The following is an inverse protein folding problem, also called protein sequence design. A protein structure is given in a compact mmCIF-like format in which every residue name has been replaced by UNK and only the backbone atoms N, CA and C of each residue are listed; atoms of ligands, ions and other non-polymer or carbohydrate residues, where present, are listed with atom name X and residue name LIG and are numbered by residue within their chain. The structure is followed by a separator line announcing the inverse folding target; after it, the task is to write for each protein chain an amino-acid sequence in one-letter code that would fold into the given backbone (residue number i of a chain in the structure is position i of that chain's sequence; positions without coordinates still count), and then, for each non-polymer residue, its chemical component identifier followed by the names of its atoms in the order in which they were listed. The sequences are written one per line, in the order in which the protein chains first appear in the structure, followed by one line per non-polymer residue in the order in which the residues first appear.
data_IF_056152000328
#
_entry.id   IF_056152000328
#
_cell.length_a   1.000
_cell.length_b   1.000
_cell.length_c   1.000
_cell.angle_alpha   90.00
_cell.angle_beta   90.00
_cell.angle_gamma   90.00
#
_symmetry.space_group_name_H-M   'P 1'
#
loop_
_entity.id
_entity.type
_entity.pdbx_description
1 polymer ?
#
# COMPACT_ATOMS: atom_id res chain seq x y z
N UNK A 1 8.64 -5.70 -9.62
CA UNK A 1 9.61 -5.31 -9.47
C UNK A 1 11.16 -5.57 -10.33
N UNK A 2 11.13 -6.93 -10.35
CA UNK A 2 12.71 -7.98 -11.19
C UNK A 2 12.73 -7.12 -12.58
N UNK A 3 11.94 -5.85 -13.06
CA UNK A 3 12.45 -5.31 -14.45
C UNK A 3 12.97 -3.70 -13.82
N UNK A 4 12.58 -3.64 -12.82
CA UNK A 4 13.08 -2.30 -12.05
C UNK A 4 14.45 -2.83 -11.97
N UNK A 5 14.82 -3.53 -10.57
CA UNK A 5 15.95 -4.07 -10.54
C UNK A 5 16.99 -4.55 -11.67
N UNK A 6 16.27 -5.10 -12.57
CA UNK A 6 17.14 -5.24 -14.07
C UNK A 6 17.49 -3.82 -14.60
N UNK A 7 16.79 -2.48 -14.84
CA UNK A 7 17.08 -1.99 -15.41
C UNK A 7 17.81 -1.17 -14.51
N UNK A 8 17.92 -0.59 -13.30
CA UNK A 8 19.08 -0.03 -12.14
C UNK A 8 20.26 -0.97 -12.72
N UNK A 9 20.54 -2.19 -12.25
CA UNK A 9 21.82 -3.14 -12.60
C UNK A 9 22.57 -2.54 -13.76
N UNK A 10 21.50 -2.50 -14.63
CA UNK A 10 21.92 -1.94 -16.39
C UNK A 10 22.46 -0.25 -15.97
N UNK A 11 21.98 0.41 -15.76
CA UNK A 11 22.53 1.72 -15.31
C UNK A 11 21.51 2.56 -16.20
N UNK A 12 20.33 2.02 -16.46
CA UNK A 12 18.94 2.45 -17.64
C UNK A 12 18.34 3.53 -16.36
N UNK A 13 18.74 2.65 -15.29
CA UNK A 13 16.95 3.88 -14.17
C UNK A 13 18.25 4.27 -12.84
N UNK A 14 18.26 5.26 -12.41
CA UNK A 14 19.21 5.62 -10.79
C UNK A 14 18.10 5.53 -9.66
N UNK A 15 18.05 5.04 -8.74
CA UNK A 15 17.30 5.27 -7.56
C UNK A 15 17.84 5.35 -6.23
N UNK A 16 19.42 6.34 -6.35
CA UNK A 16 19.96 6.78 -5.40
C UNK A 16 19.59 7.86 -4.32
N UNK A 17 18.54 9.01 -5.24
CA UNK A 17 18.20 9.89 -4.51
C UNK A 17 16.58 9.76 -4.78
N UNK A 18 15.91 8.92 -4.85
CA UNK A 18 14.66 8.44 -5.15
C UNK A 18 14.06 8.33 -3.37
N UNK A 19 12.89 8.66 -2.83
CA UNK A 19 12.48 8.56 -2.02
C UNK A 19 11.30 7.82 -1.65
N UNK A 20 10.95 6.28 -1.04
CA UNK A 20 9.77 5.61 -1.33
C UNK A 20 9.11 5.90 0.19
N UNK A 21 7.72 5.55 -0.10
CA UNK A 21 6.62 5.40 0.72
C UNK A 21 5.79 4.80 1.07
N UNK A 22 5.67 3.10 1.53
CA UNK A 22 4.98 2.37 1.44
C UNK A 22 3.68 2.81 1.46
N UNK A 23 2.48 2.12 0.96
CA UNK A 23 1.20 2.53 1.45
C UNK A 23 0.34 2.33 2.58
N UNK A 24 0.96 1.23 3.12
CA UNK A 24 0.76 -0.32 4.32
C UNK A 24 1.70 -1.23 4.76
N UNK A 25 1.24 -1.20 6.14
CA UNK A 25 1.70 -2.48 6.84
C UNK A 25 0.98 -2.96 8.01
N UNK A 26 1.19 -4.32 7.91
CA UNK A 26 0.45 -5.30 9.22
C UNK A 26 1.19 -4.63 10.10
N UNK A 27 -0.28 -4.32 11.63
CA UNK A 27 0.17 -3.98 12.88
C UNK A 27 0.19 -5.39 13.71
N UNK A 28 1.40 -5.28 14.97
CA UNK A 28 1.83 -6.13 15.32
C UNK A 28 2.68 -7.46 14.63
N UNK A 29 3.03 -7.37 13.26
CA UNK A 29 3.39 -8.19 12.89
C UNK A 29 4.79 -7.77 12.64
N UNK A 30 5.97 -8.53 12.99
CA UNK A 30 7.19 -8.02 13.04
C UNK A 30 7.61 -8.14 11.43
N UNK A 31 8.61 -6.69 11.74
CA UNK A 31 8.96 -6.44 10.01
C UNK A 31 10.55 -7.30 9.34
N UNK A 32 10.71 -8.20 9.90
CA UNK A 32 11.67 -9.63 9.79
C UNK A 32 10.40 -10.58 9.37
N UNK A 33 9.21 -10.93 9.46
CA UNK A 33 8.49 -11.27 9.37
C UNK A 33 7.93 -11.49 7.87
N UNK A 34 8.34 -12.74 6.47
CA UNK A 34 8.18 -12.91 5.31
C UNK A 34 6.76 -12.40 4.85
N UNK A 35 6.21 -12.43 5.82
CA UNK A 35 4.46 -11.48 5.49
C UNK A 35 4.92 -10.16 5.81
N UNK A 36 5.58 -9.56 6.24
CA UNK A 36 5.25 -7.85 6.07
C UNK A 36 5.54 -7.42 5.14
N UNK A 37 4.99 -6.43 5.09
CA UNK A 37 5.08 -5.65 3.34
C UNK A 37 7.17 -4.56 3.47
N UNK A 38 7.58 -4.38 4.76
CA UNK A 38 9.02 -4.18 5.07
C UNK A 38 9.38 -5.20 4.36
N UNK A 39 9.39 -6.48 4.73
CA UNK A 39 10.45 -7.88 4.34
C UNK A 39 9.98 -8.03 3.07
N UNK A 40 8.66 -8.12 2.28
CA UNK A 40 8.25 -7.80 1.20
C UNK A 40 9.03 -6.67 0.26
N UNK A 41 9.34 -6.29 0.72
CA UNK A 41 9.94 -4.62 -0.65
C UNK A 41 11.54 -4.66 -0.16
N UNK A 42 12.65 -5.16 0.64
CA UNK A 42 13.42 -5.31 1.07
C UNK A 42 13.73 -6.57 -0.33
N UNK A 43 12.94 -8.07 -0.03
CA UNK A 43 13.26 -9.16 -1.12
C UNK A 43 13.34 -8.80 -2.32
N UNK A 44 12.41 -8.21 -2.55
CA UNK A 44 11.74 -7.72 -4.13
C UNK A 44 12.21 -6.74 -4.87
N UNK A 45 12.90 -5.40 -3.88
CA UNK A 45 12.93 -4.19 -4.60
C UNK A 45 14.20 -3.85 -3.98
N UNK A 46 14.07 -3.30 -2.55
CA UNK A 46 15.04 -2.30 -2.06
C UNK A 46 16.37 -2.76 -1.98
N UNK A 47 16.85 -4.44 -2.00
CA UNK A 47 17.99 -4.75 -1.76
C UNK A 47 18.41 -5.39 -2.95
N UNK A 48 18.03 -5.13 -4.02
CA UNK A 48 18.24 -5.19 -5.88
C UNK A 48 18.97 -4.02 -6.52
N UNK A 49 18.89 -2.55 -5.92
CA UNK A 49 18.48 -1.34 -6.43
C UNK A 49 19.55 -0.21 -5.54
N UNK A 50 20.31 0.75 -6.10
CA UNK A 50 20.87 1.51 -5.52
C UNK A 50 20.20 2.62 -3.94
N UNK A 51 18.74 2.56 -3.96
CA UNK A 51 18.68 3.40 -3.01
C UNK A 51 19.14 3.18 -1.61
N UNK A 52 19.12 4.62 -1.07
CA UNK A 52 19.25 4.55 0.47
C UNK A 52 18.43 4.23 1.67
N UNK A 53 18.96 3.60 2.89
CA UNK A 53 18.23 3.10 3.21
C UNK A 53 17.59 3.65 4.27
N UNK A 54 17.98 5.45 4.43
CA UNK A 54 17.56 6.20 4.69
C UNK A 54 16.39 7.35 3.71
N UNK A 55 15.69 6.83 2.68
CA UNK A 55 15.39 7.19 1.80
C UNK A 55 14.09 6.13 1.88
N UNK A 56 13.96 4.79 2.28
CA UNK A 56 13.02 3.73 2.60
C UNK A 56 12.10 4.27 4.04
N UNK A 57 10.56 4.41 3.45
CA UNK A 57 10.13 4.43 4.00
C UNK A 57 8.35 4.12 4.16
N UNK A 58 8.30 2.84 5.37
CA UNK A 58 7.32 1.85 5.39
C UNK A 58 7.11 2.00 6.91
N UNK A 59 5.22 2.42 6.96
CA UNK A 59 4.66 2.75 7.88
C UNK A 59 5.33 1.65 8.91
N UNK A 60 5.27 2.31 10.36
CA UNK A 60 5.87 0.90 11.50
C UNK A 60 4.38 0.68 12.16
N UNK A 61 4.48 -0.65 12.07
CA UNK A 61 3.48 -1.65 12.47
C UNK A 61 3.72 -2.09 13.82
N UNK A 62 4.83 -1.33 14.51
CA UNK A 62 4.82 -1.97 16.17
C UNK A 62 4.59 -0.74 16.99
N UNK A 63 4.53 -0.95 18.00
CA UNK A 63 4.40 0.51 19.26
C UNK A 63 2.95 1.06 19.11
N UNK A 64 2.81 2.32 19.84
CA UNK A 64 1.79 3.14 19.89
C UNK A 64 1.04 3.51 18.27
N UNK A 65 0.04 2.57 17.56
CA UNK A 65 -0.33 2.67 16.43
C UNK A 65 -0.93 4.35 16.08
N UNK A 66 -1.34 4.89 16.98
CA UNK A 66 -2.04 6.64 16.54
C UNK A 66 -0.42 7.44 16.49
N UNK A 67 0.57 6.98 17.20
CA UNK A 67 1.61 7.99 17.02
C UNK A 67 2.39 7.83 15.59
N UNK A 68 2.27 6.06 15.28
CA UNK A 68 2.77 6.11 13.96
C UNK A 68 2.56 6.72 13.03
N UNK A 69 0.46 6.79 13.18
CA UNK A 69 0.02 7.27 12.10
C UNK A 69 0.17 9.08 12.25
N UNK A 70 0.61 9.53 12.59
CA UNK A 70 0.98 10.88 13.32
C UNK A 70 2.31 11.17 12.25
N UNK A 71 3.10 10.41 12.66
CA UNK A 71 4.29 10.47 12.01
C UNK A 71 4.38 10.55 10.93
N UNK A 72 3.88 9.32 10.75
CA UNK A 72 4.06 8.80 9.04
C UNK A 72 3.13 9.89 7.95
N UNK A 73 2.00 10.60 8.36
CA UNK A 73 1.23 11.76 7.99
C UNK A 73 2.06 13.21 7.72
N UNK A 74 3.44 13.40 9.14
CA UNK A 74 4.24 14.47 8.94
C UNK A 74 4.71 13.72 7.71
N UNK A 75 5.52 12.78 7.61
CA UNK A 75 6.26 12.37 6.83
C UNK A 75 5.98 13.23 5.48
N UNK A 76 4.68 12.38 5.31
CA UNK A 76 4.35 12.70 3.89
C UNK A 76 3.56 13.82 3.55
N UNK A 77 3.64 15.33 4.53
CA UNK A 77 3.35 16.19 4.42
C UNK A 77 4.35 16.84 4.20
N UNK A 78 5.44 16.84 4.70
CA UNK A 78 6.98 17.27 4.08
C UNK A 78 8.11 16.69 2.59
N UNK A 79 7.28 16.18 2.69
CA UNK A 79 7.88 14.66 1.10
C UNK A 79 6.37 14.43 0.61
N UNK A 80 5.85 15.49 -0.42
CA UNK A 80 4.98 15.42 -1.42
C UNK A 80 5.40 14.05 -2.56
N UNK A 81 4.51 13.35 -2.98
CA UNK A 81 5.41 12.01 -3.48
C UNK A 81 4.20 12.30 -5.28
N UNK A 82 5.78 12.43 -5.87
CA UNK A 82 5.49 12.47 -7.36
C UNK A 82 4.63 11.40 -8.04
N UNK A 83 4.30 10.27 -7.32
CA UNK A 83 4.37 8.63 -8.28
C UNK A 83 3.38 7.86 -7.09
N UNK A 84 2.08 7.51 -7.03
CA UNK A 84 2.02 6.89 -6.41
C UNK A 84 1.35 5.84 -7.53
N UNK A 85 2.07 4.52 -6.73
CA UNK A 85 1.58 3.56 -7.19
C UNK A 85 0.50 2.13 -6.40
N UNK A 86 -0.57 1.94 -7.45
CA UNK A 86 -1.84 1.38 -6.72
C UNK A 86 -2.23 -0.08 -7.42
N UNK A 87 -3.09 -0.98 -6.34
CA UNK A 87 -3.68 -1.90 -6.86
C UNK A 87 -4.99 -2.02 -6.75
N UNK A 88 -5.64 -2.30 -7.20
CA UNK A 88 -7.41 -2.49 -6.51
C UNK A 88 -7.61 -3.47 -6.14
N UNK A 89 -8.32 -3.29 -5.15
CA UNK A 89 -9.20 -4.69 -4.49
C UNK A 89 -10.68 -4.94 -5.09
N UNK A 90 -10.94 -6.20 -5.84
CA UNK A 90 -11.80 -6.83 -5.86
C UNK A 90 -13.36 -6.34 -5.63
N UNK A 91 -13.55 -5.56 -4.47
CA UNK A 91 -14.47 -4.66 -3.87
C UNK A 91 -14.33 -3.31 -4.10
N UNK A 92 -13.15 -2.93 -4.96
CA UNK A 92 -12.38 -1.25 -5.06
C UNK A 92 -11.70 -0.85 -4.26
N UNK A 93 -11.33 -1.49 -3.14
CA UNK A 93 -10.82 -0.53 -2.00
C UNK A 93 -8.77 -0.10 -2.97
N UNK A 94 -8.74 0.58 -2.39
CA UNK A 94 -7.28 0.91 -2.62
C UNK A 94 -5.77 0.99 -1.23
N UNK A 95 -5.17 0.34 -1.70
CA UNK A 95 -4.35 -0.13 0.12
C UNK A 95 -5.41 -0.66 0.40
N UNK A 96 -5.60 -0.38 2.08
CA UNK A 96 -6.72 -0.74 2.95
C UNK A 96 -7.64 -0.01 2.96
N UNK A 97 -8.30 1.22 2.24
CA UNK A 97 -9.17 1.76 2.08
C UNK A 97 -10.25 1.06 1.89
N UNK A 98 -11.25 0.14 2.93
CA UNK A 98 -12.23 -0.18 2.53
C UNK A 98 -13.45 0.56 2.13
N UNK A 99 -14.43 0.09 1.55
CA UNK A 99 -15.96 0.71 0.86
C UNK A 99 -16.30 1.30 2.43
N UNK A 100 -16.33 2.65 2.41
CA UNK A 100 -17.09 3.61 3.23
C UNK A 100 -16.19 4.33 3.96
N UNK A 101 -14.85 4.38 3.28
CA UNK A 101 -13.32 4.95 3.90
C UNK A 101 -13.55 6.66 3.27
N UNK A 102 -13.84 7.11 4.44
CA UNK A 102 -14.03 9.29 4.00
C UNK A 102 -12.78 9.22 2.66
N UNK A 103 -13.21 9.80 1.68
CA UNK A 103 -12.16 10.65 1.23
C UNK A 103 -10.98 11.35 1.55
N UNK A 104 -11.17 11.85 2.75
CA UNK A 104 -10.66 13.45 3.32
C UNK A 104 -9.24 12.18 4.25
N UNK A 105 -9.89 11.05 4.65
CA UNK A 105 -8.90 9.93 5.08
C UNK A 105 -7.25 10.34 4.86
N UNK A 106 -6.62 10.68 6.22
CA UNK A 106 -5.24 10.62 5.67
C UNK A 106 -4.86 8.93 6.78
N UNK A 107 -3.33 8.82 6.32
CA UNK A 107 -2.80 7.69 7.51
C UNK A 107 -3.69 7.48 8.67
N UNK A 108 -4.28 5.83 8.59
CA UNK A 108 -5.12 6.21 9.97
C UNK A 108 -5.14 4.25 9.97
N UNK A 109 -5.09 3.43 11.14
CA UNK A 109 -5.64 2.13 11.58
C UNK A 109 -6.27 1.49 11.14
N UNK A 110 -6.45 0.52 10.31
CA UNK A 110 -7.72 -0.54 10.30
C UNK A 110 -8.11 -1.62 10.48
N UNK A 111 -9.11 -1.83 10.93
CA UNK A 111 -9.91 -3.49 11.07
C UNK A 111 -9.82 -3.99 9.85
N UNK A 112 -8.84 -5.34 9.84
CA UNK A 112 -9.23 -5.58 8.22
C UNK A 112 -10.85 -6.42 8.14
N UNK A 113 -11.49 -6.62 7.37
CA UNK A 113 -12.79 -7.29 7.04
C UNK A 113 -12.40 -8.52 6.47
N UNK A 114 -13.58 -9.21 7.13
CA UNK A 114 -13.51 -11.18 6.79
C UNK A 114 -12.98 -10.79 5.35
N UNK A 115 -13.72 -10.37 4.69
CA UNK A 115 -13.30 -10.74 3.23
C UNK A 115 -12.22 -10.61 2.75
N UNK A 116 -10.97 -9.97 3.67
CA UNK A 116 -9.42 -9.21 3.01
C UNK A 116 -9.19 -10.17 3.90
N UNK A 117 -8.98 -10.74 5.40
CA UNK A 117 -8.38 -12.30 6.46
C UNK A 117 -8.74 -13.08 5.26
N UNK A 118 -9.82 -13.52 5.23
CA UNK A 118 -9.98 -14.82 4.18
C UNK A 118 -8.90 -14.80 3.05
N UNK A 119 -8.94 -13.54 2.10
CA UNK A 119 -8.33 -13.83 0.72
C UNK A 119 -6.57 -13.64 1.37
N UNK A 120 -6.04 -12.67 2.05
CA UNK A 120 -5.22 -13.12 2.44
C UNK A 120 -4.25 -14.22 2.97
N UNK A 121 -4.99 -14.62 3.62
CA UNK A 121 -4.76 -16.47 4.53
C UNK A 121 -4.51 -16.85 3.25
N UNK A 122 -5.68 -16.72 2.35
CA UNK A 122 -5.35 -17.93 0.98
C UNK A 122 -4.17 -17.61 0.33
N UNK A 123 -3.54 -16.07 0.45
CA UNK A 123 -2.66 -15.86 -0.62
C UNK A 123 -1.00 -15.97 -0.48
N UNK A 124 -1.47 -15.42 0.65
CA UNK A 124 -0.16 -15.65 1.94
C UNK A 124 0.41 -15.81 3.08
N UNK A 125 -0.84 -16.71 3.58
CA UNK A 125 -0.65 -17.50 5.28
C UNK A 125 -1.16 -18.52 4.88
N UNK A 126 -1.06 -19.34 3.66
CA UNK A 126 -1.41 -20.39 3.85
C UNK A 126 -2.60 -21.28 3.90
N UNK A 127 -3.67 -20.50 3.82
CA UNK A 127 -4.74 -20.80 4.22
C UNK A 127 -5.25 -20.40 5.70
N UNK A 128 -4.32 -19.99 6.57
CA UNK A 128 -4.42 -19.94 7.95
C UNK A 128 -5.01 -18.60 8.27
N UNK A 129 -6.46 -18.25 8.76
CA UNK A 129 -7.11 -16.94 8.48
C UNK A 129 -6.38 -16.53 10.42
N UNK A 130 -6.16 -16.82 11.35
CA UNK A 130 -5.69 -17.30 12.29
C UNK A 130 -4.22 -16.52 12.38
N UNK A 131 -3.27 -16.85 11.56
CA UNK A 131 -1.98 -16.13 11.21
C UNK A 131 -2.39 -14.64 10.40
N UNK A 132 -2.94 -14.29 10.13
CA UNK A 132 -3.54 -12.64 9.07
C UNK A 132 -3.54 -12.29 10.53
N UNK A 133 -2.97 -10.90 10.25
CA UNK A 133 -2.80 -10.16 11.52
C UNK A 133 -4.77 -9.03 11.23
N UNK A 134 -4.91 -8.65 12.30
CA UNK A 134 -6.46 -8.46 11.92
C UNK A 134 -6.41 -6.86 11.75
N UNK A 135 -5.46 -6.08 11.67
CA UNK A 135 -5.15 -4.88 11.93
C UNK A 135 -4.00 -4.50 10.88
N UNK A 136 -3.57 -3.27 10.36
CA UNK A 136 -2.91 -2.38 9.61
C UNK A 136 -3.10 -1.15 9.55
N UNK A 137 -1.89 -0.44 9.59
CA UNK A 137 -1.52 0.82 9.28
C UNK A 137 -1.87 1.28 7.69
N UNK A 138 -2.59 2.32 7.18
CA UNK A 138 -2.82 2.23 5.34
C UNK A 138 -2.67 4.03 5.56
N UNK A 139 -1.97 4.96 4.45
CA UNK A 139 -2.50 5.74 3.89
C UNK A 139 -3.62 5.49 2.91
N UNK A 140 -4.50 7.09 3.94
CA UNK A 140 -5.74 7.35 3.65
C UNK A 140 -5.74 8.21 2.03
N UNK A 141 -6.86 7.87 1.73
CA UNK A 141 -7.37 8.56 0.93
C UNK A 141 -7.03 9.59 -0.22
N UNK A 142 -7.01 10.81 0.64
CA UNK A 142 -6.57 11.93 0.93
C UNK A 142 -4.68 12.01 0.33
N UNK A 143 -3.90 11.15 1.27
CA UNK A 143 -2.81 10.79 1.01
C UNK A 143 -2.36 10.03 -0.28
N UNK A 144 -3.37 9.41 -0.86
CA UNK A 144 -3.18 9.09 -1.82
C UNK A 144 -3.01 10.07 -3.26
N UNK A 145 -4.44 10.61 -2.96
CA UNK A 145 -5.16 11.87 -3.80
C UNK A 145 -3.91 12.90 -4.08
N UNK A 146 -2.93 13.59 -2.79
CA UNK A 146 -2.22 14.33 -2.96
C UNK A 146 -0.97 14.15 -4.15
N UNK A 147 -0.81 12.86 -3.94
CA UNK A 147 0.46 12.70 -5.19
C UNK A 147 0.34 13.42 -6.30
N UNK A 148 1.24 13.92 -7.10
CA UNK A 148 1.00 14.35 -8.32
C UNK A 148 0.61 13.50 -9.54
N UNK A 149 0.81 12.13 -9.59
CA UNK A 149 0.21 11.17 -10.46
C UNK A 149 0.22 10.21 -9.58
N UNK A 150 -0.83 9.38 -9.96
CA UNK A 150 -1.50 8.13 -9.57
C UNK A 150 -1.67 6.98 -10.97
N UNK A 151 -0.53 5.98 -10.52
CA UNK A 151 -0.47 4.60 -11.40
C UNK A 151 -1.37 2.91 -10.45
N UNK A 152 -2.36 3.14 -11.28
CA UNK A 152 -2.79 1.81 -10.59
C UNK A 152 -2.73 0.94 -11.88
N UNK A 153 -2.66 -0.34 -11.25
CA UNK A 153 -2.47 -1.62 -12.01
C UNK A 153 -3.36 -2.74 -11.13
N UNK A 154 -3.99 -3.05 -12.48
CA UNK A 154 -5.02 -4.16 -12.61
C UNK A 154 -4.99 -5.18 -13.16
N UNK A 155 -4.53 -7.01 -12.66
CA UNK A 155 -4.26 -8.11 -13.24
C UNK A 155 -5.69 -8.70 -12.69
N UNK A 156 -6.17 -9.49 -13.65
CA UNK A 156 -7.02 -10.65 -13.69
C UNK A 156 -8.51 -10.36 -13.31
N UNK A 157 -8.95 -11.24 -13.77
CA UNK A 157 -10.94 -11.32 -14.20
C UNK A 157 -11.56 -11.07 -12.62
N UNK A 158 -11.02 -11.13 -11.52
CA UNK A 158 -11.93 -10.73 -10.58
C UNK A 158 -11.49 -9.06 -10.27
N UNK A 159 -11.11 -8.70 -10.91
CA UNK A 159 -11.07 -6.99 -10.86
C UNK A 159 -12.20 -5.80 -11.78
N UNK A 160 -12.65 -6.66 -12.41
CA UNK A 160 -13.60 -6.12 -13.77
C UNK A 160 -14.31 -5.36 -12.99
N UNK A 161 -15.39 -6.07 -12.06
CA UNK A 161 -16.35 -5.25 -11.79
C UNK A 161 -15.97 -3.88 -11.12
N UNK A 162 -14.84 -4.26 -10.26
CA UNK A 162 -13.91 -2.65 -9.35
C UNK A 162 -14.04 -1.82 -10.61
N UNK A 163 -13.29 -2.10 -11.36
CA UNK A 163 -12.40 -1.42 -12.71
C UNK A 163 -13.37 -0.55 -13.24
N UNK A 164 -14.46 -1.61 -13.74
CA UNK A 164 -15.51 -0.81 -14.40
C UNK A 164 -16.25 0.14 -13.52
N UNK A 165 -16.49 -0.03 -12.33
CA UNK A 165 -17.45 0.89 -11.16
C UNK A 165 -16.92 1.86 -11.00
N UNK A 166 -15.13 1.92 -10.76
CA UNK A 166 -13.84 2.85 -11.01
C UNK A 166 -14.51 4.04 -12.11
N UNK A 167 -14.29 3.34 -13.38
CA UNK A 167 -14.26 4.38 -14.88
C UNK A 167 -15.63 4.81 -14.90
N UNK A 168 -16.76 4.13 -15.00
CA UNK A 168 -17.87 4.22 -15.46
C UNK A 168 -19.10 4.68 -14.17
N UNK A 169 -18.81 4.11 -13.13
CA UNK A 169 -19.25 4.08 -11.97
C UNK A 169 -19.50 5.83 -11.38
N UNK A 170 -20.71 6.35 -10.63
CA UNK A 170 -20.38 7.83 -9.77
C UNK A 170 -19.20 7.53 -9.14
N UNK A 171 -18.28 8.88 -8.12
CA UNK A 171 -17.45 8.45 -7.21
C UNK A 171 -18.13 8.32 -5.66
N UNK A 172 -17.95 7.31 -5.03
CA UNK A 172 -18.65 6.94 -4.20
C UNK A 172 -17.86 7.05 -3.08
N UNK A 173 -17.95 6.74 -1.68
CA UNK A 173 -17.09 6.24 -0.54
C UNK A 173 -17.09 4.81 -0.73
N UNK A 174 -18.44 4.18 -1.19
CA UNK A 174 -18.71 2.90 -1.29
C UNK A 174 -17.98 1.78 -2.20
N UNK A 175 -17.03 2.75 -3.17
CA UNK A 175 -16.20 2.32 -4.20
C UNK A 175 -15.04 3.16 -3.89
N UNK A 176 -14.05 3.36 -3.02
CA UNK A 176 -12.85 3.89 -3.15
C UNK A 176 -11.95 4.27 -4.22
N UNK A 177 -11.94 3.27 -4.86
CA UNK A 177 -11.13 3.81 -6.48
C UNK A 177 -11.95 4.48 -6.92
N UNK A 178 -12.78 4.78 -6.88
CA UNK A 178 -13.84 5.84 -7.63
C UNK A 178 -13.55 7.26 -7.93
N UNK A 179 -12.42 7.55 -6.74
CA UNK A 179 -12.23 8.91 -6.80
C UNK A 179 -10.68 9.01 -7.36
N UNK A 180 -10.34 8.20 -8.24
CA UNK A 180 -9.26 8.38 -9.16
C UNK A 180 -9.78 8.70 -10.18
#
# INVERSE_FOLDING_TARGET
YENLVSLNKKGDIDFSEVRTFNLDEYYKLPKENDQSYHYFMYKNLFNGIDIKDENVHVPCGQGNIQENCDEYNKMLAENPIDIQLLGIGSNGHIGFNEPGTDFNSKTHYVDLKESTIKDNARLFFNGDEDAVPKQAISMGIQNIMDAKSVVLIACGKNKENAVKGMIEGPVTPELPASVL
#
